data_IF_263513962550
#
_entry.id   IF_263513962550
#
_cell.length_a   1.000
_cell.length_b   1.000
_cell.length_c   1.000
_cell.angle_alpha   90.00
_cell.angle_beta   90.00
_cell.angle_gamma   90.00
#
_symmetry.space_group_name_H-M   'P 1'
#
loop_
_entity.id
_entity.type
_entity.pdbx_description
1 polymer ?
#
# COMPACT_ATOMS: atom_id res chain seq x y z
N UNK A 1 -7.39 -5.74 -13.52
CA UNK A 1 -6.84 -5.76 -11.86
C UNK A 1 -5.62 -6.11 -12.24
N UNK A 2 -4.85 -5.21 -12.31
CA UNK A 2 -2.88 -5.41 -12.66
C UNK A 2 -2.55 -5.86 -11.67
N UNK A 3 -2.00 -7.01 -11.88
CA UNK A 3 -0.93 -7.79 -10.90
C UNK A 3 0.47 -6.77 -10.70
N UNK A 4 0.78 -6.48 -9.07
CA UNK A 4 1.56 -5.85 -8.86
C UNK A 4 2.23 -6.39 -8.15
N UNK A 5 3.42 -6.28 -7.41
CA UNK A 5 4.65 -7.20 -6.86
C UNK A 5 4.57 -5.53 -5.80
N UNK A 6 5.19 -5.98 -4.62
CA UNK A 6 5.36 -5.10 -3.12
C UNK A 6 6.98 -4.41 -3.92
N UNK A 7 7.85 -4.98 -4.41
CA UNK A 7 8.86 -4.49 -4.85
C UNK A 7 8.81 -3.73 -5.81
N UNK A 8 7.55 -3.77 -7.14
CA UNK A 8 7.61 -2.77 -7.99
C UNK A 8 6.61 -1.54 -7.33
N UNK A 9 6.39 -1.81 -6.15
CA UNK A 9 5.46 -0.73 -5.46
C UNK A 9 6.95 0.24 -4.64
N UNK A 10 7.26 -0.16 -4.02
CA UNK A 10 8.67 0.04 -3.25
C UNK A 10 9.41 1.26 -4.84
N UNK A 11 10.04 0.43 -5.85
CA UNK A 11 10.73 0.92 -6.77
C UNK A 11 9.48 2.70 -7.18
N UNK A 12 8.67 2.09 -7.54
CA UNK A 12 7.54 3.50 -7.71
C UNK A 12 7.24 4.60 -6.95
N UNK A 13 7.51 4.09 -5.65
CA UNK A 13 7.31 5.24 -4.43
C UNK A 13 8.70 5.55 -3.77
N UNK A 14 9.73 5.37 -4.97
CA UNK A 14 10.93 5.44 -4.05
C UNK A 14 11.03 4.97 -2.75
N UNK A 15 10.19 3.86 -2.08
CA UNK A 15 10.15 3.56 -0.50
C UNK A 15 11.16 1.95 -0.42
N UNK A 16 10.89 1.99 0.76
CA UNK A 16 11.90 0.64 1.02
C UNK A 16 10.79 -0.48 1.45
N UNK A 17 10.85 -1.49 0.87
CA UNK A 17 9.79 -2.93 1.27
C UNK A 17 10.95 -3.33 2.57
N UNK A 18 9.99 -3.82 3.00
CA UNK A 18 10.20 -4.81 4.49
C UNK A 18 8.92 -5.55 4.40
N UNK A 19 9.94 -7.17 4.83
CA UNK A 19 9.28 -8.04 4.87
C UNK A 19 9.13 -9.16 3.51
N UNK A 20 8.56 -9.85 3.47
CA UNK A 20 8.57 -10.81 2.08
C UNK A 20 8.02 -9.85 0.56
N UNK A 21 8.41 -9.91 -0.83
CA UNK A 21 7.97 -9.60 -1.61
C UNK A 21 6.46 -10.23 -2.09
N UNK A 22 5.42 -9.51 -2.13
CA UNK A 22 4.07 -10.78 -2.48
C UNK A 22 3.55 -10.00 -3.48
N UNK A 23 3.05 -10.51 -4.44
CA UNK A 23 1.98 -10.49 -5.13
C UNK A 23 0.41 -9.73 -5.35
N UNK A 24 0.27 -8.81 -5.51
CA UNK A 24 -1.23 -7.90 -4.93
C UNK A 24 -2.02 -7.76 -6.17
N UNK A 25 -3.44 -7.86 -6.18
CA UNK A 25 -3.92 -7.74 -6.88
C UNK A 25 -4.74 -5.59 -6.70
N UNK A 26 -5.07 -5.69 -5.99
CA UNK A 26 -5.66 -4.48 -5.74
C UNK A 26 -5.11 -3.38 -4.32
N UNK A 27 -5.55 -2.23 -4.21
CA UNK A 27 -4.56 -1.11 -2.98
C UNK A 27 -6.14 -0.38 -2.44
N UNK A 28 -6.14 -0.42 -1.66
CA UNK A 28 -7.40 0.20 -0.72
C UNK A 28 -6.90 1.36 -0.31
N UNK A 29 -7.59 2.42 0.21
CA UNK A 29 -7.20 3.31 1.26
C UNK A 29 -7.98 3.85 2.51
N UNK A 30 -9.06 2.92 2.38
CA UNK A 30 -10.38 2.93 3.38
C UNK A 30 -10.43 1.44 3.91
N UNK A 31 -9.69 2.07 5.06
CA UNK A 31 -9.77 0.37 6.43
C UNK A 31 -10.95 -0.18 5.73
N UNK A 32 -12.24 0.62 6.35
CA UNK A 32 -13.93 0.19 6.14
C UNK A 32 -14.16 -0.51 5.02
N UNK A 33 -13.50 -0.23 3.73
CA UNK A 33 -13.99 -1.42 2.45
C UNK A 33 -12.79 -1.85 1.92
N UNK A 34 -11.66 -2.33 2.77
CA UNK A 34 -11.06 -3.15 2.49
C UNK A 34 -11.25 -4.50 2.78
N UNK A 35 -11.31 -5.58 1.50
CA UNK A 35 -10.90 -7.12 1.76
C UNK A 35 -9.92 -8.22 1.62
N UNK A 36 -9.75 -8.98 2.20
CA UNK A 36 -8.75 -9.78 1.76
C UNK A 36 -8.16 -9.81 0.53
N UNK A 37 -6.99 -10.04 0.59
CA UNK A 37 -6.00 -10.03 -0.31
C UNK A 37 -5.43 -8.28 -0.75
N UNK A 38 -5.85 -7.13 -0.39
CA UNK A 38 -5.85 -6.43 -0.51
C UNK A 38 -4.55 -5.92 -0.21
N UNK A 39 -3.60 -4.51 -0.32
CA UNK A 39 -2.70 -4.00 0.64
C UNK A 39 -3.61 -2.25 0.95
N UNK A 40 -3.83 -2.63 1.74
CA UNK A 40 -3.81 -1.48 2.51
C UNK A 40 -3.01 0.51 2.78
N UNK A 41 -3.16 1.35 2.03
CA UNK A 41 -2.34 2.08 1.81
C UNK A 41 -2.92 3.47 3.05
N UNK A 42 -1.56 3.64 4.17
CA UNK A 42 -2.26 4.31 5.30
C UNK A 42 -2.35 6.20 5.28
N UNK A 43 -3.05 6.46 4.33
CA UNK A 43 -3.24 7.99 4.19
C UNK A 43 -2.97 8.62 5.28
N UNK A 44 -2.20 9.81 5.83
CA UNK A 44 -2.36 11.11 7.01
C UNK A 44 -2.86 11.98 6.26
N UNK A 45 -3.59 12.71 6.82
CA UNK A 45 -4.40 13.83 6.89
C UNK A 45 -4.13 15.22 7.85
N UNK A 46 -4.87 16.21 7.99
CA UNK A 46 -5.39 16.78 8.82
C UNK A 46 -5.71 16.67 9.93
N UNK A 47 -7.05 15.55 9.74
CA UNK A 47 -7.97 15.19 10.64
C UNK A 47 -7.79 13.38 10.71
N UNK A 48 -7.35 12.96 9.72
CA UNK A 48 -7.02 11.48 9.82
C UNK A 48 -5.63 10.61 9.49
N UNK A 49 -5.46 9.93 10.70
CA UNK A 49 -4.51 8.58 10.57
C UNK A 49 -4.20 7.24 10.32
N UNK A 50 -4.55 6.99 9.00
CA UNK A 50 -4.65 5.55 8.59
C UNK A 50 -3.96 4.63 9.13
N UNK A 51 -2.47 4.48 9.68
CA UNK A 51 -1.77 3.99 10.64
C UNK A 51 -2.61 3.45 11.91
N UNK A 52 -3.38 4.51 12.05
CA UNK A 52 -4.25 3.87 13.29
C UNK A 52 -4.74 2.19 13.26
N UNK A 53 -5.30 2.32 11.87
CA UNK A 53 -6.48 0.76 11.35
C UNK A 53 -5.46 -0.13 10.86
N UNK A 54 -4.16 -0.36 11.44
CA UNK A 54 -2.89 -1.48 10.94
C UNK A 54 -3.78 -2.52 11.40
N UNK A 55 -3.59 -2.90 12.70
CA UNK A 55 -4.04 -3.82 13.23
C UNK A 55 -5.59 -4.70 13.05
N UNK A 56 -6.48 -3.37 12.41
CA UNK A 56 -7.89 -3.46 11.78
C UNK A 56 -7.68 -4.58 10.70
N UNK A 57 -6.67 -3.48 9.78
CA UNK A 57 -6.70 -4.08 8.55
C UNK A 57 -6.22 -5.25 7.96
N UNK A 58 -5.06 -6.11 9.27
CA UNK A 58 -4.55 -7.06 9.14
C UNK A 58 -5.74 -8.14 10.04
N UNK A 59 -6.46 -7.82 10.52
CA UNK A 59 -7.58 -8.75 10.65
C UNK A 59 -8.91 -9.39 9.84
N UNK A 60 -8.92 -8.40 9.01
CA UNK A 60 -9.91 -8.01 7.21
C UNK A 60 -8.81 -9.11 6.98
N UNK A 61 -7.59 -9.28 6.76
CA UNK A 61 -7.24 -10.12 5.95
C UNK A 61 -5.91 -9.15 5.07
N UNK A 62 -5.58 -8.19 4.58
CA UNK A 62 -4.67 -7.06 4.36
C UNK A 62 -3.46 -7.77 3.91
N UNK A 63 -3.23 -8.21 2.83
CA UNK A 63 -1.75 -8.93 2.63
C UNK A 63 -0.49 -8.20 2.64
N UNK A 64 -0.80 -6.95 2.83
CA UNK A 64 0.38 -5.83 2.85
C UNK A 64 -0.35 -4.19 3.09
N UNK A 65 0.53 -3.63 3.83
CA UNK A 65 0.90 -2.23 3.99
C UNK A 65 1.29 -0.90 3.49
N UNK A 66 1.06 0.20 3.35
CA UNK A 66 2.18 1.13 2.73
C UNK A 66 1.65 2.10 3.74
N UNK A 67 3.37 2.66 4.55
CA UNK A 67 3.14 3.30 5.18
C UNK A 67 4.12 4.50 5.34
N UNK A 68 3.89 5.43 5.91
CA UNK A 68 5.40 6.53 6.03
C UNK A 68 6.27 6.34 7.13
N UNK A 69 6.01 5.50 8.02
CA UNK A 69 6.99 4.95 8.83
C UNK A 69 7.02 3.58 9.04
N UNK A 70 7.93 2.57 9.80
CA UNK A 70 7.77 1.46 10.05
C UNK A 70 6.67 1.21 11.01
N UNK A 71 6.03 0.23 10.81
CA UNK A 71 4.57 -0.13 12.17
C UNK A 71 5.20 -1.61 12.26
N UNK A 72 4.90 -1.49 13.80
CA UNK A 72 4.83 -2.93 13.97
C UNK A 72 3.08 -3.95 13.86
N UNK A 73 4.03 -4.84 12.62
CA UNK A 73 3.02 -5.11 11.98
C UNK A 73 3.53 -7.03 11.50
N UNK A 74 2.82 -7.82 11.53
CA UNK A 74 3.27 -9.20 10.82
C UNK A 74 3.50 -9.11 9.72
N UNK A 75 2.69 -7.88 8.92
CA UNK A 75 2.20 -8.22 6.98
C UNK A 75 3.92 -7.34 7.15
N UNK A 76 3.87 -7.87 5.32
CA UNK A 76 5.14 -7.25 4.57
C UNK A 76 4.24 -5.26 4.92
N UNK A 77 5.39 -4.96 4.76
CA UNK A 77 5.57 -3.81 4.77
C UNK A 77 5.93 -2.36 3.93
N UNK A 78 5.57 -1.67 3.05
CA UNK A 78 6.33 -0.44 2.22
C UNK A 78 6.16 0.56 3.10
N UNK A 79 7.81 0.92 3.37
CA UNK A 79 7.81 2.33 4.20
C UNK A 79 8.05 3.11 3.11
N UNK A 80 7.30 4.46 2.76
CA UNK A 80 7.64 5.43 1.83
C UNK A 80 7.66 6.70 2.97
N UNK A 81 8.40 7.97 1.88
CA UNK A 81 8.59 9.07 2.79
C UNK A 81 7.24 9.90 3.03
N UNK A 82 6.17 10.02 1.83
CA UNK A 82 4.66 10.23 1.84
C UNK A 82 3.87 9.31 0.98
N UNK A 83 3.01 8.56 2.11
CA UNK A 83 1.78 7.85 1.40
C UNK A 83 0.88 8.74 0.38
N UNK A 84 1.11 9.78 0.55
CA UNK A 84 -0.25 10.87 -0.81
C UNK A 84 0.77 10.60 -1.91
N UNK A 85 1.91 11.08 -1.72
CA UNK A 85 2.96 11.13 -2.82
C UNK A 85 3.03 10.01 -3.23
N UNK A 86 3.11 8.85 -2.41
CA UNK A 86 3.05 7.70 -2.96
C UNK A 86 1.94 6.68 -3.75
N UNK A 87 0.69 7.45 -3.17
CA UNK A 87 -0.68 6.83 -3.95
C UNK A 87 -0.83 7.70 -5.74
N UNK A 88 -0.41 8.82 -5.73
CA UNK A 88 0.21 9.36 -6.51
C UNK A 88 1.00 8.59 -7.71
N UNK A 89 2.01 8.04 -7.38
CA UNK A 89 3.15 7.55 -7.98
C UNK A 89 3.01 6.04 -8.69
N UNK A 90 1.83 5.38 -7.56
CA UNK A 90 1.22 4.11 -7.70
C UNK A 90 0.16 4.34 -8.80
N UNK A 91 -0.38 5.11 -8.84
CA UNK A 91 -1.45 5.38 -10.03
C UNK A 91 -0.77 5.52 -11.33
N UNK A 92 0.14 6.62 -11.35
CA UNK A 92 1.33 6.90 -12.31
C UNK A 92 1.77 5.53 -13.22
N UNK A 93 2.63 4.47 -12.08
CA UNK A 93 3.17 3.24 -12.58
C UNK A 93 1.90 2.49 -13.05
N UNK A 94 1.22 2.08 -12.52
CA UNK A 94 -0.05 1.27 -12.93
C UNK A 94 -0.78 1.93 -14.35
N UNK A 95 -1.15 3.32 -14.63
CA UNK A 95 -1.53 3.94 -15.73
C UNK A 95 -0.24 3.64 -17.20
N UNK A 96 0.95 3.88 -16.43
CA UNK A 96 2.65 3.32 -17.51
C UNK A 96 1.90 1.89 -18.16
N UNK A 97 1.74 1.08 -17.08
CA UNK A 97 1.77 -0.34 -16.93
C UNK A 97 0.47 -0.50 -17.83
N UNK A 98 -0.21 -0.15 -17.91
CA UNK A 98 -1.68 -0.38 -18.72
C UNK A 98 -1.35 0.34 -20.05
N UNK A 99 -0.60 1.11 -20.37
CA UNK A 99 -0.55 1.97 -21.78
C UNK A 99 -1.49 1.32 -22.44
N UNK A 100 -2.58 1.91 -22.72
CA UNK A 100 -4.05 1.55 -23.96
C UNK A 100 -2.91 2.00 -24.86
N UNK A 101 -3.13 0.67 -25.88
CA UNK A 101 -2.65 1.72 -27.61
C UNK A 101 -3.63 2.36 -27.94
#
# INVERSE_FOLDING_TARGET
>A
MIKLTLAEIAQATSGKLIGEDITIDAIGTDSRALTSGQVFLALKGPNFDGHKFIEQVASLGASAVIVDHQVDTSLPQVVVEDTRLALGAIGAHVKAKIAPK
#
